data_IF_963889462180
#
_entry.id   IF_963889462180
#
_cell.length_a   1.000
_cell.length_b   1.000
_cell.length_c   1.000
_cell.angle_alpha   90.00
_cell.angle_beta   90.00
_cell.angle_gamma   90.00
#
_symmetry.space_group_name_H-M   'P 1'
#
loop_
_entity.id
_entity.type
_entity.pdbx_description
1 polymer ?
#
# COMPACT_ATOMS: atom_id res chain seq x y z
N UNK A 1 18.37 28.06 82.41
CA UNK A 1 18.98 27.16 81.53
C UNK A 1 18.07 26.59 80.44
N UNK A 2 17.71 27.46 79.59
CA UNK A 2 16.58 27.64 78.39
C UNK A 2 17.36 26.86 77.39
N UNK A 3 16.61 25.63 76.97
CA UNK A 3 16.68 24.47 75.92
C UNK A 3 16.22 25.26 74.60
N UNK A 4 16.81 26.02 73.89
CA UNK A 4 15.93 26.33 72.38
C UNK A 4 16.16 25.27 71.00
N UNK A 5 14.62 24.80 71.14
CA UNK A 5 14.02 23.69 69.74
C UNK A 5 14.39 23.99 68.41
N UNK A 6 15.38 23.16 67.99
CA UNK A 6 15.54 23.91 66.50
C UNK A 6 14.74 23.05 65.48
N UNK A 7 13.44 23.65 64.97
CA UNK A 7 13.00 22.77 64.36
C UNK A 7 13.38 23.03 62.94
N UNK A 8 14.18 21.89 62.45
CA UNK A 8 14.38 21.79 60.70
C UNK A 8 13.18 21.26 60.06
N UNK A 9 12.73 22.38 59.27
CA UNK A 9 11.75 22.25 58.42
C UNK A 9 12.70 21.64 57.04
N UNK A 10 12.40 20.25 56.91
CA UNK A 10 12.69 19.51 55.53
C UNK A 10 12.07 19.74 54.30
N UNK A 11 12.19 21.00 53.53
CA UNK A 11 11.46 21.08 52.22
C UNK A 11 11.80 19.55 51.15
N UNK A 12 10.70 19.33 51.25
CA UNK A 12 10.67 18.55 50.05
C UNK A 12 10.55 18.97 48.94
N UNK A 13 11.91 19.15 48.01
CA UNK A 13 11.13 19.51 46.84
C UNK A 13 11.13 18.49 45.86
N UNK A 14 9.68 18.59 45.66
CA UNK A 14 9.50 16.94 44.41
C UNK A 14 9.83 17.64 43.15
N UNK A 15 10.52 16.65 42.09
CA UNK A 15 10.68 16.73 41.13
C UNK A 15 9.94 17.18 40.17
N UNK A 16 9.77 18.47 39.17
CA UNK A 16 8.40 18.40 37.92
C UNK A 16 8.73 17.24 37.30
N UNK A 17 7.19 16.79 37.40
CA UNK A 17 7.15 15.38 36.69
C UNK A 17 7.31 15.90 35.22
N UNK A 18 8.08 14.79 34.38
CA UNK A 18 8.26 15.47 32.82
C UNK A 18 6.69 14.82 32.41
N UNK A 19 5.87 15.38 32.15
CA UNK A 19 4.66 15.05 31.72
C UNK A 19 5.51 14.71 30.12
N UNK A 20 5.56 13.31 29.97
CA UNK A 20 5.63 12.73 28.68
C UNK A 20 4.54 14.05 27.45
N UNK A 21 5.23 14.54 26.91
CA UNK A 21 4.19 14.84 25.24
C UNK A 21 3.69 13.87 24.77
N UNK A 22 2.82 12.95 25.19
CA UNK A 22 1.89 12.60 24.74
C UNK A 22 1.83 13.10 23.32
N UNK A 23 2.70 12.75 21.83
CA UNK A 23 2.57 13.00 20.47
C UNK A 23 0.92 13.00 20.33
N UNK A 24 0.11 14.27 20.29
CA UNK A 24 -1.26 14.13 20.06
C UNK A 24 -1.57 13.95 18.58
N UNK A 25 -2.35 12.43 18.55
CA UNK A 25 -2.54 12.01 17.03
C UNK A 25 -3.05 13.28 16.45
N UNK A 26 -2.87 13.63 15.28
CA UNK A 26 -3.66 14.41 14.25
C UNK A 26 -5.19 13.76 13.87
N UNK A 27 -5.76 14.64 14.23
CA UNK A 27 -7.25 14.37 13.78
C UNK A 27 -7.84 13.91 12.32
N UNK A 28 -7.15 13.86 11.50
CA UNK A 28 -7.06 13.90 10.46
C UNK A 28 -5.58 12.62 9.68
N UNK A 29 -5.93 11.52 8.86
CA UNK A 29 -4.75 11.53 7.71
C UNK A 29 -5.41 11.69 6.67
N UNK A 30 -4.56 12.21 5.49
CA UNK A 30 -4.66 12.06 4.51
C UNK A 30 -3.91 11.16 3.33
N UNK A 31 -4.31 10.51 2.47
CA UNK A 31 -3.87 9.18 2.27
C UNK A 31 -3.97 9.68 0.26
N UNK A 32 -3.23 9.48 -0.42
CA UNK A 32 -2.83 9.81 -1.75
C UNK A 32 -3.14 7.83 -2.51
N UNK A 33 -3.55 8.11 -3.60
CA UNK A 33 -3.42 6.89 -4.60
C UNK A 33 -4.07 7.00 -5.55
N UNK A 34 -3.49 6.15 -6.85
CA UNK A 34 -4.31 5.72 -7.59
C UNK A 34 -5.78 5.33 -7.92
N UNK A 35 -6.35 5.93 -9.24
CA UNK A 35 -7.58 5.06 -8.92
C UNK A 35 -7.47 3.61 -9.52
N UNK A 36 -7.81 2.85 -8.68
CA UNK A 36 -8.33 1.42 -9.02
C UNK A 36 -9.77 1.30 -8.32
N UNK A 37 -10.69 -0.21 -9.16
CA UNK A 37 -11.61 0.18 -9.47
C UNK A 37 -12.18 -0.61 -8.35
N UNK A 38 -12.87 -0.59 -7.46
CA UNK A 38 -13.77 -1.14 -6.58
C UNK A 38 -12.35 -1.38 -5.30
N UNK A 39 -11.23 -0.64 -5.35
CA UNK A 39 -10.22 -0.74 -4.63
C UNK A 39 -9.79 0.20 -4.04
N UNK A 40 -9.78 2.00 -4.65
CA UNK A 40 -9.62 2.87 -4.35
C UNK A 40 -10.23 4.00 -5.58
N UNK A 41 -11.16 3.73 -5.10
CA UNK A 41 -12.15 4.68 -5.98
C UNK A 41 -12.08 6.00 -5.56
N UNK A 42 -12.39 7.05 -6.23
CA UNK A 42 -12.12 8.94 -6.70
C UNK A 42 -13.49 9.01 -5.34
N UNK A 43 -13.89 8.47 -4.86
CA UNK A 43 -15.35 8.95 -4.21
C UNK A 43 -15.06 8.41 -2.78
N UNK A 44 -14.10 7.97 -2.60
CA UNK A 44 -13.34 7.05 -1.36
C UNK A 44 -13.73 5.64 -0.94
N UNK A 45 -14.90 5.20 -1.75
CA UNK A 45 -15.69 3.94 -1.87
C UNK A 45 -13.85 2.94 -2.21
N UNK A 46 -14.48 1.72 -1.42
CA UNK A 46 -13.22 0.43 -2.35
C UNK A 46 -12.63 -0.49 -0.80
N UNK A 47 -12.32 -1.44 -1.05
CA UNK A 47 -11.78 -2.72 -0.10
C UNK A 47 -10.35 -1.33 0.42
N UNK A 48 -9.18 -0.51 -0.06
CA UNK A 48 -8.45 -0.46 0.49
C UNK A 48 -8.58 0.52 1.65
N UNK A 49 -9.54 1.47 1.21
CA UNK A 49 -9.91 2.53 2.16
C UNK A 49 -11.21 2.48 2.95
N UNK A 50 -11.65 1.40 2.83
CA UNK A 50 -12.35 0.43 3.91
C UNK A 50 -11.83 0.26 4.98
N UNK A 51 -10.93 -0.34 4.50
CA UNK A 51 -9.16 -1.08 5.43
C UNK A 51 -8.94 0.12 6.53
N UNK A 52 -8.51 0.80 5.49
CA UNK A 52 -7.85 2.29 6.12
C UNK A 52 -8.62 2.47 7.41
N UNK A 53 -10.00 2.81 6.74
CA UNK A 53 -10.86 3.96 7.42
C UNK A 53 -10.82 2.70 9.27
N UNK A 54 -11.39 1.57 9.13
CA UNK A 54 -11.33 0.38 10.07
C UNK A 54 -10.11 0.82 11.14
N UNK A 55 -8.95 1.58 10.45
CA UNK A 55 -7.60 1.53 11.15
C UNK A 55 -7.96 2.93 11.60
N UNK A 56 -8.30 3.69 10.84
CA UNK A 56 -7.65 4.98 11.38
C UNK A 56 -9.37 5.87 12.62
N UNK A 57 -10.43 5.80 12.30
CA UNK A 57 -11.79 6.18 11.87
C UNK A 57 -12.02 5.60 13.83
N UNK A 58 -11.60 4.34 14.41
CA UNK A 58 -12.42 4.15 15.95
C UNK A 58 -10.88 4.75 16.63
N UNK A 59 -10.05 5.44 16.12
CA UNK A 59 -8.95 5.94 16.84
C UNK A 59 -8.99 7.57 16.32
N UNK A 60 -9.79 8.11 16.45
CA UNK A 60 -10.40 9.66 16.54
C UNK A 60 -9.71 10.11 14.90
N UNK A 61 -9.08 9.30 14.08
CA UNK A 61 -8.25 10.28 12.87
C UNK A 61 -8.98 10.02 11.86
N UNK A 62 -9.68 10.78 11.53
CA UNK A 62 -10.53 10.96 10.29
C UNK A 62 -9.82 10.56 8.39
N UNK A 63 -10.19 9.39 8.24
CA UNK A 63 -9.58 9.34 6.91
C UNK A 63 -10.05 10.63 5.95
N UNK A 64 -8.91 10.99 4.93
CA UNK A 64 -9.31 11.52 3.36
C UNK A 64 -8.51 11.37 2.50
N UNK A 65 -9.01 10.86 1.42
CA UNK A 65 -8.42 10.59 0.12
C UNK A 65 -8.39 11.84 -0.88
N UNK A 66 -7.00 11.40 -1.62
CA UNK A 66 -6.54 12.16 -2.59
C UNK A 66 -6.44 11.12 -4.01
N UNK A 67 -6.99 11.31 -5.03
CA UNK A 67 -6.92 10.49 -6.33
C UNK A 67 -5.73 11.75 -6.98
N UNK A 68 -4.84 10.92 -7.40
CA UNK A 68 -4.00 10.75 -7.93
C UNK A 68 -3.21 9.74 -9.33
N UNK A 69 -2.64 9.87 -9.87
CA UNK A 69 -1.50 8.88 -10.54
C UNK A 69 -0.61 8.65 -10.18
N UNK A 70 -0.16 7.07 -9.95
CA UNK A 70 0.63 6.25 -9.00
C UNK A 70 1.85 7.17 -8.24
N UNK A 71 2.53 7.22 -9.71
CA UNK A 71 4.09 8.25 -9.26
C UNK A 71 3.79 9.50 -8.77
N UNK A 72 2.65 10.50 -8.99
CA UNK A 72 2.48 11.68 -8.58
C UNK A 72 2.17 11.72 -6.60
N UNK A 73 1.39 10.51 -6.63
CA UNK A 73 0.76 9.79 -5.39
C UNK A 73 2.11 9.49 -4.20
N UNK A 74 3.19 8.74 -5.02
CA UNK A 74 4.64 8.79 -4.20
C UNK A 74 5.51 9.97 -3.80
N UNK A 75 5.36 10.68 -4.95
CA UNK A 75 5.99 12.18 -4.76
C UNK A 75 5.00 12.61 -3.78
N UNK A 76 3.85 12.72 -3.83
CA UNK A 76 3.14 13.77 -2.27
C UNK A 76 3.92 13.40 -1.36
N UNK A 77 3.91 11.82 -0.74
CA UNK A 77 3.93 11.55 0.09
C UNK A 77 5.45 11.71 0.54
N UNK A 78 6.34 11.63 -0.51
CA UNK A 78 7.73 11.68 -0.29
C UNK A 78 8.17 13.09 0.36
N UNK A 79 7.44 14.56 -0.39
CA UNK A 79 7.73 15.34 0.11
C UNK A 79 6.92 16.36 0.88
N UNK A 80 5.87 15.09 1.81
CA UNK A 80 5.48 15.63 2.78
C UNK A 80 3.81 15.72 2.83
N UNK A 81 3.55 16.66 1.33
CA UNK A 81 2.43 17.14 0.89
C UNK A 81 1.32 16.48 1.33
N UNK A 82 1.14 14.71 1.41
CA UNK A 82 0.05 14.07 1.99
C UNK A 82 1.01 12.99 3.00
N UNK A 83 0.10 12.47 4.06
CA UNK A 83 0.71 12.28 5.36
C UNK A 83 1.17 10.56 4.81
N UNK A 84 0.44 9.64 3.48
CA UNK A 84 1.32 8.64 3.15
C UNK A 84 0.74 8.51 1.75
N UNK A 85 1.27 7.41 0.79
CA UNK A 85 0.22 6.97 -0.49
C UNK A 85 0.05 5.63 0.00
N UNK A 86 -1.34 4.93 -0.40
CA UNK A 86 -1.86 3.44 -0.67
C UNK A 86 -1.17 2.43 -2.05
N UNK A 87 -0.89 1.49 -1.25
CA UNK A 87 -0.53 0.29 -2.73
C UNK A 87 0.52 0.23 -2.73
N UNK A 88 1.86 0.84 -1.68
CA UNK A 88 3.17 0.46 -2.14
C UNK A 88 3.35 -1.12 -1.47
N UNK A 89 4.81 -1.79 -2.49
CA UNK A 89 5.22 -2.56 -1.80
C UNK A 89 6.19 -2.00 -1.12
N UNK A 90 6.83 -2.99 -0.33
CA UNK A 90 8.07 -3.11 0.67
C UNK A 90 9.20 -2.12 -0.07
N UNK A 91 9.94 -0.92 0.40
CA UNK A 91 11.19 -0.39 0.24
C UNK A 91 10.93 -0.12 -1.44
N UNK A 92 9.80 0.27 -1.35
CA UNK A 92 9.77 0.85 -3.33
C UNK A 92 9.93 1.85 -3.33
N UNK A 93 10.22 2.90 -2.32
CA UNK A 93 10.76 4.65 -2.74
C UNK A 93 11.56 4.62 -1.12
N UNK A 94 12.46 5.94 -1.36
CA UNK A 94 13.52 6.40 -0.31
C UNK A 94 12.92 7.48 0.43
N UNK A 95 13.45 7.59 1.55
CA UNK A 95 12.80 8.56 2.28
C UNK A 95 11.22 8.81 2.56
N UNK A 96 10.63 7.58 3.11
CA UNK A 96 9.58 6.73 3.53
C UNK A 96 9.06 5.82 4.50
N UNK A 97 8.68 5.79 5.32
CA UNK A 97 8.03 5.02 6.24
C UNK A 97 7.10 3.77 6.12
N UNK A 98 7.78 2.76 6.17
CA UNK A 98 6.93 1.63 6.06
C UNK A 98 6.39 0.74 7.55
N UNK A 99 5.12 0.31 7.31
CA UNK A 99 4.87 -0.32 8.40
C UNK A 99 5.21 -1.51 8.61
N UNK A 100 5.14 -1.96 9.99
CA UNK A 100 4.97 -3.34 10.05
C UNK A 100 4.14 -4.43 9.32
N UNK A 101 2.99 -4.47 9.56
CA UNK A 101 1.78 -4.79 8.74
C UNK A 101 1.79 -4.27 7.39
N UNK A 102 1.50 -5.12 6.43
CA UNK A 102 0.67 -5.29 5.11
C UNK A 102 -0.81 -4.93 5.36
N UNK A 103 -1.73 -4.08 4.82
CA UNK A 103 -3.36 -3.83 4.59
C UNK A 103 -3.58 -5.10 3.49
N UNK A 104 -3.22 -5.54 2.82
CA UNK A 104 -3.50 -6.47 1.82
C UNK A 104 -2.37 -7.35 0.73
N UNK A 105 -2.91 -7.98 -0.07
CA UNK A 105 -1.70 -8.54 -1.12
C UNK A 105 -2.42 -8.33 -2.43
N UNK A 106 -1.34 -7.84 -3.41
CA UNK A 106 -1.71 -7.96 -4.86
C UNK A 106 -1.26 -9.52 -5.60
N UNK A 107 -2.38 -9.52 -5.79
CA UNK A 107 -2.44 -11.22 -6.44
C UNK A 107 -1.52 -10.83 -8.21
N UNK A 108 -0.19 -11.11 -8.58
CA UNK A 108 0.33 -11.04 -9.51
C UNK A 108 0.05 -11.45 -10.79
N UNK A 109 -0.15 -11.36 -11.59
CA UNK A 109 -0.47 -12.12 -12.80
C UNK A 109 0.25 -11.81 -14.50
N UNK A 110 0.21 -12.42 -15.24
CA UNK A 110 0.72 -12.04 -16.56
C UNK A 110 -0.39 -12.76 -17.44
N UNK A 111 -0.59 -11.80 -18.32
CA UNK A 111 -0.98 -11.49 -19.47
C UNK A 111 -0.72 -11.85 -20.71
N UNK A 112 -0.81 -12.95 -21.61
CA UNK A 112 -0.14 -13.32 -22.96
C UNK A 112 -0.85 -13.81 -23.77
N UNK A 113 -0.40 -14.23 -24.89
CA UNK A 113 -1.10 -14.89 -25.44
C UNK A 113 -1.92 -16.55 -25.38
N UNK A 114 -2.56 -16.45 -25.78
CA UNK A 114 -2.65 -18.08 -25.31
C UNK A 114 -1.92 -19.05 -25.89
N UNK A 115 -1.64 -18.94 -27.53
CA UNK A 115 -0.07 -19.72 -27.64
C UNK A 115 0.96 -19.67 -27.54
N UNK A 116 1.45 -18.81 -26.53
CA UNK A 116 2.31 -18.93 -26.18
C UNK A 116 3.18 -20.26 -24.52
N UNK A 117 3.67 -20.40 -24.22
CA UNK A 117 3.95 -21.35 -23.09
C UNK A 117 3.62 -20.82 -21.87
N UNK A 118 3.00 -21.64 -20.82
CA UNK A 118 2.76 -20.76 -19.75
C UNK A 118 3.79 -20.20 -18.39
N UNK A 119 3.93 -19.07 -17.86
CA UNK A 119 5.03 -18.35 -17.93
C UNK A 119 5.03 -18.70 -16.41
N UNK A 120 6.12 -18.41 -15.60
CA UNK A 120 6.44 -18.70 -14.35
C UNK A 120 7.04 -18.53 -13.86
N UNK A 121 7.46 -17.92 -12.56
CA UNK A 121 8.93 -16.95 -11.77
C UNK A 121 10.01 -17.50 -12.40
N UNK A 122 10.01 -18.58 -12.46
CA UNK A 122 11.56 -18.91 -12.91
C UNK A 122 11.89 -18.66 -14.92
N UNK A 123 10.80 -18.28 -15.32
CA UNK A 123 10.96 -18.46 -16.54
C UNK A 123 10.85 -16.94 -17.16
N UNK A 124 10.59 -16.08 -16.16
CA UNK A 124 10.51 -14.57 -16.76
C UNK A 124 11.92 -14.16 -17.33
N UNK A 125 12.41 -14.66 -17.56
CA UNK A 125 13.79 -13.86 -17.73
C UNK A 125 13.87 -14.06 -19.40
N UNK A 126 12.99 -15.52 -19.95
CA UNK A 126 13.22 -15.90 -21.12
C UNK A 126 11.96 -14.78 -21.71
N UNK A 127 10.86 -14.11 -21.31
CA UNK A 127 9.78 -13.08 -21.97
C UNK A 127 10.44 -11.29 -22.23
N UNK A 128 9.83 -10.57 -23.39
CA UNK A 128 9.89 -9.02 -22.49
C UNK A 128 9.03 -9.16 -22.01
N UNK A 129 8.87 -8.29 -20.74
CA UNK A 129 7.75 -8.12 -19.97
C UNK A 129 7.25 -6.51 -20.08
N UNK A 130 6.24 -6.55 -19.77
CA UNK A 130 5.73 -4.90 -19.74
C UNK A 130 4.60 -4.72 -18.80
N UNK A 131 4.58 -3.52 -17.86
CA UNK A 131 4.00 -2.94 -16.95
C UNK A 131 3.63 -1.33 -17.03
N UNK A 132 2.77 -1.18 -15.97
CA UNK A 132 2.74 0.67 -15.52
C UNK A 132 4.00 1.21 -15.25
N UNK A 133 4.10 2.13 -15.34
CA UNK A 133 5.58 3.14 -15.17
C UNK A 133 5.13 3.28 -13.89
N UNK A 134 6.28 3.13 -12.66
CA UNK A 134 6.75 3.00 -11.07
C UNK A 134 6.43 2.15 -10.58
N UNK A 135 5.40 1.04 -11.17
CA UNK A 135 5.42 -0.54 -9.91
C UNK A 135 6.45 -1.22 -10.35
N UNK A 136 7.90 -0.96 -10.96
CA UNK A 136 9.18 -1.53 -10.48
C UNK A 136 9.17 -3.25 -10.28
N UNK A 137 8.39 -3.74 -10.73
CA UNK A 137 8.26 -5.53 -10.81
C UNK A 137 9.99 -5.83 -10.91
N UNK A 138 10.50 -5.27 -11.44
CA UNK A 138 11.49 -5.79 -11.80
C UNK A 138 12.78 -6.28 -10.30
N UNK A 139 11.80 -5.17 -9.42
CA UNK A 139 12.57 -5.20 -7.59
C UNK A 139 12.20 -6.70 -7.23
N UNK A 140 10.71 -6.82 -7.46
CA UNK A 140 10.14 -8.02 -6.34
C UNK A 140 10.02 -9.07 -7.35
N UNK A 141 10.23 -9.42 -8.70
CA UNK A 141 10.12 -10.63 -9.40
C UNK A 141 11.01 -11.17 -9.39
N UNK A 142 11.54 -12.40 -9.71
CA UNK A 142 12.78 -12.92 -9.58
C UNK A 142 12.99 -13.33 -11.47
N UNK A 143 14.43 -13.08 -11.64
CA UNK A 143 14.50 -13.30 -13.25
C UNK A 143 14.41 -12.59 -14.24
N UNK A 144 13.91 -10.85 -14.00
CA UNK A 144 13.30 -10.53 -14.84
C UNK A 144 14.55 -9.71 -15.45
N UNK A 145 14.46 -10.04 -16.89
CA UNK A 145 16.00 -9.16 -17.82
C UNK A 145 15.41 -8.20 -18.47
N UNK A 146 14.26 -8.37 -19.45
CA UNK A 146 14.03 -7.26 -20.23
C UNK A 146 12.61 -6.95 -20.45
N UNK A 147 12.40 -5.64 -19.90
CA UNK A 147 11.16 -4.96 -19.81
C UNK A 147 10.97 -3.92 -20.40
N UNK A 148 9.44 -3.68 -20.58
CA UNK A 148 9.28 -1.88 -21.02
C UNK A 148 8.35 -1.54 -20.01
N UNK A 149 8.37 -0.04 -19.88
CA UNK A 149 7.21 0.52 -19.13
C UNK A 149 6.02 1.39 -19.86
N UNK A 150 5.03 1.31 -19.45
CA UNK A 150 4.07 2.25 -20.57
C UNK A 150 3.56 3.21 -19.53
N UNK A 151 3.15 4.02 -20.02
CA UNK A 151 2.29 5.20 -19.38
C UNK A 151 0.99 4.86 -18.84
N UNK A 152 0.33 4.00 -19.69
CA UNK A 152 -1.33 3.95 -19.74
C UNK A 152 -1.68 2.60 -20.12
N UNK A 153 -2.45 2.11 -19.71
CA UNK A 153 -3.19 0.67 -20.07
C UNK A 153 -3.53 0.30 -21.46
N UNK A 154 -3.81 1.19 -21.93
CA UNK A 154 -4.29 1.66 -23.46
C UNK A 154 -3.41 0.90 -24.18
N UNK A 155 -3.56 0.23 -25.65
CA UNK A 155 -2.83 -0.41 -26.20
C UNK A 155 -1.85 -1.48 -26.09
N UNK A 156 -2.30 -2.24 -24.91
CA UNK A 156 -2.01 -3.59 -23.80
C UNK A 156 -1.51 -4.33 -24.97
N UNK A 157 -2.96 -4.80 -25.57
CA UNK A 157 -3.18 -5.97 -26.35
C UNK A 157 -2.53 -5.78 -27.16
N UNK A 158 -2.56 -4.66 -28.19
CA UNK A 158 -2.21 -4.01 -29.47
C UNK A 158 -1.08 -4.89 -29.61
N UNK A 159 0.10 -4.59 -27.75
CA UNK A 159 1.55 -4.64 -27.71
C UNK A 159 1.72 -6.00 -27.40
N UNK A 160 0.97 -6.83 -27.28
CA UNK A 160 1.26 -8.21 -27.07
C UNK A 160 0.94 -9.14 -28.36
N UNK A 161 -0.17 -8.70 -29.05
CA UNK A 161 -0.62 -8.82 -30.66
C UNK A 161 0.24 -8.56 -31.60
N UNK A 162 1.27 -7.36 -31.49
CA UNK A 162 2.05 -7.33 -32.99
C UNK A 162 3.97 -8.05 -32.49
N UNK A 163 3.73 -8.45 -30.86
CA UNK A 163 5.00 -9.04 -30.68
C UNK A 163 5.91 -8.01 -29.58
N UNK A 164 5.58 -6.69 -29.45
CA UNK A 164 6.15 -5.87 -28.75
C UNK A 164 6.30 -6.02 -27.30
N UNK A 165 5.88 -6.74 -26.62
CA UNK A 165 5.75 -7.42 -25.36
C UNK A 165 5.27 -9.06 -25.43
N UNK A 166 6.13 -9.92 -24.71
CA UNK A 166 5.35 -10.75 -24.52
C UNK A 166 4.29 -11.67 -23.73
N UNK A 167 4.41 -10.47 -22.20
CA UNK A 167 3.74 -10.68 -21.01
C UNK A 167 3.34 -9.19 -20.77
N UNK A 168 2.28 -8.51 -20.17
CA UNK A 168 2.25 -7.99 -19.23
C UNK A 168 1.63 -8.50 -18.17
N UNK A 169 2.98 -7.68 -17.16
CA UNK A 169 2.57 -8.06 -15.76
C UNK A 169 1.54 -7.15 -14.95
N UNK A 170 0.61 -7.48 -14.38
CA UNK A 170 0.09 -6.51 -13.75
C UNK A 170 -0.98 -7.52 -12.53
N UNK A 171 -1.97 -6.78 -11.78
CA UNK A 171 -2.51 -7.28 -10.49
C UNK A 171 -3.77 -8.15 -11.41
N UNK A 172 -4.45 -8.75 -10.15
CA UNK A 172 -5.72 -9.59 -11.43
C UNK A 172 -6.44 -8.55 -11.50
N UNK A 173 -6.94 -7.72 -11.09
CA UNK A 173 -8.00 -6.70 -11.32
C UNK A 173 -7.98 -5.67 -12.28
N UNK A 174 -6.66 -5.37 -12.16
CA UNK A 174 -5.96 -4.49 -13.70
C UNK A 174 -5.91 -5.42 -15.13
N UNK A 175 -5.66 -6.28 -14.79
CA UNK A 175 -5.35 -7.79 -15.58
C UNK A 175 -6.49 -7.80 -16.68
N UNK A 176 -7.73 -8.26 -15.55
CA UNK A 176 -8.58 -8.93 -15.76
C UNK A 176 -9.66 -7.73 -16.83
N UNK A 177 -9.48 -6.15 -16.48
CA UNK A 177 -10.27 -5.15 -16.67
C UNK A 177 -8.74 -4.82 -18.25
N UNK A 178 -7.59 -4.93 -18.76
CA UNK A 178 -7.04 -5.09 -19.88
C UNK A 178 -7.90 -6.20 -20.65
N UNK A 179 -8.04 -7.27 -20.23
CA UNK A 179 -8.52 -8.61 -20.77
C UNK A 179 -10.11 -8.19 -21.27
N UNK A 180 -10.73 -7.38 -20.44
CA UNK A 180 -12.02 -7.35 -21.09
C UNK A 180 -12.32 -6.69 -22.41
N UNK A 181 -11.54 -5.77 -22.54
CA UNK A 181 -10.97 -4.55 -23.73
C UNK A 181 -10.85 -5.89 -25.00
N UNK A 182 -10.46 -6.74 -25.06
CA UNK A 182 -10.21 -7.73 -25.99
C UNK A 182 -11.47 -8.00 -26.94
N UNK A 183 -11.32 -7.90 -28.43
CA UNK A 183 -12.61 -8.11 -29.39
C UNK A 183 -12.91 -9.64 -28.66
N UNK A 184 -11.64 -10.67 -28.61
CA UNK A 184 -11.59 -11.81 -28.69
C UNK A 184 -10.98 -12.38 -27.24
N UNK A 185 -11.24 -12.12 -25.96
CA UNK A 185 -10.31 -12.93 -24.91
C UNK A 185 -9.74 -14.08 -25.22
N UNK A 186 -11.00 -15.30 -25.93
CA UNK A 186 -9.85 -16.60 -26.29
C UNK A 186 -8.59 -16.68 -26.47
N UNK A 187 -7.88 -15.63 -27.00
CA UNK A 187 -6.56 -15.40 -27.66
C UNK A 187 -5.66 -14.71 -26.50
N UNK A 188 -5.79 -15.23 -25.07
CA UNK A 188 -4.97 -14.56 -24.42
C UNK A 188 -5.47 -15.03 -23.18
N UNK A 189 -4.41 -15.61 -22.25
CA UNK A 189 -4.25 -16.16 -20.86
C UNK A 189 -3.94 -15.43 -19.85
N UNK A 190 -4.84 -15.54 -18.40
CA UNK A 190 -3.92 -14.87 -17.59
C UNK A 190 -3.50 -16.44 -16.49
N UNK A 191 -1.87 -15.60 -16.14
CA UNK A 191 -1.45 -17.05 -15.27
C UNK A 191 -1.30 -15.99 -13.77
N UNK A 192 -1.72 -16.94 -13.11
CA UNK A 192 -1.06 -16.69 -11.33
C UNK A 192 0.50 -16.17 -11.31
N UNK A 193 1.59 -15.63 -10.94
CA UNK A 193 2.69 -15.49 -10.55
C UNK A 193 3.05 -15.78 -9.27
N UNK A 194 2.37 -14.51 -8.38
CA UNK A 194 3.04 -14.60 -7.26
C UNK A 194 1.95 -14.06 -6.17
N UNK A 195 1.95 -13.57 -4.93
CA UNK A 195 1.75 -12.42 -3.91
C UNK A 195 2.40 -11.24 -3.39
N UNK A 196 2.11 -10.46 -3.53
CA UNK A 196 3.10 -9.35 -3.31
C UNK A 196 2.32 -8.34 -1.88
N UNK A 197 2.90 -8.37 -0.76
CA UNK A 197 2.07 -7.32 0.35
C UNK A 197 2.36 -6.09 -0.17
N UNK A 198 0.41 -5.65 0.30
CA UNK A 198 0.48 -3.90 0.07
C UNK A 198 0.43 -3.10 1.42
N UNK A 199 1.50 -2.37 1.00
CA UNK A 199 1.81 -1.26 2.25
C UNK A 199 1.12 0.37 1.75
N UNK A 200 0.98 1.04 3.47
CA UNK A 200 0.68 2.08 2.88
C UNK A 200 2.47 2.61 3.16
N UNK A 201 2.71 3.42 2.33
CA UNK A 201 4.21 4.35 2.89
C UNK A 201 3.55 5.95 3.20
N UNK A 202 4.25 5.89 4.09
CA UNK A 202 4.27 7.12 5.03
C UNK A 202 5.10 8.58 4.99
N UNK A 203 4.61 9.61 5.14
CA UNK A 203 5.96 10.79 4.95
C UNK A 203 6.87 10.23 6.03
N UNK A 204 8.02 10.67 5.83
CA UNK A 204 9.11 10.43 6.76
C UNK A 204 9.33 12.17 7.49
N UNK A 205 8.44 12.52 8.03
CA UNK A 205 8.38 13.57 9.34
C UNK A 205 7.57 12.38 10.52
N UNK A 206 7.39 13.65 11.58
CA UNK A 206 7.29 13.68 12.87
C UNK A 206 5.68 13.20 12.81
N UNK A 207 4.75 13.61 12.32
CA UNK A 207 3.44 12.93 12.01
C UNK A 207 3.14 11.99 11.28
N UNK A 208 3.85 11.49 9.99
CA UNK A 208 4.18 10.14 9.66
C UNK A 208 4.26 9.16 10.45
N UNK A 209 5.96 9.50 11.83
CA UNK A 209 5.86 8.51 12.39
C UNK A 209 4.78 8.07 13.19
N UNK A 210 4.15 9.10 13.35
CA UNK A 210 3.11 9.12 14.52
C UNK A 210 1.73 7.93 14.24
N UNK A 211 1.57 8.49 13.10
CA UNK A 211 0.20 7.94 12.35
C UNK A 211 0.71 6.47 11.56
N UNK A 212 1.68 6.20 11.12
CA UNK A 212 2.76 4.82 10.95
C UNK A 212 2.35 3.61 12.70
N UNK A 213 3.25 4.65 13.64
CA UNK A 213 2.95 3.31 14.89
C UNK A 213 1.20 3.63 15.06
N UNK A 214 0.32 3.74 15.12
CA UNK A 214 -1.29 3.69 15.29
C UNK A 214 -1.50 3.01 14.41
N UNK A 215 -1.22 3.09 13.14
CA UNK A 215 -0.99 1.97 12.21
C UNK A 215 -0.94 0.54 12.23
N UNK A 216 0.17 0.52 12.77
CA UNK A 216 0.98 -0.57 13.01
C UNK A 216 -0.09 -1.18 14.74
N UNK A 217 -0.49 -0.42 15.43
CA UNK A 217 -1.09 -1.02 16.87
C UNK A 217 -2.40 -1.67 16.42
N UNK A 218 -3.04 -0.34 15.79
CA UNK A 218 -4.62 -0.53 14.88
C UNK A 218 -4.27 -2.38 14.22
N UNK A 219 -4.03 -2.70 13.09
CA UNK A 219 -3.37 -3.94 12.71
C UNK A 219 -3.23 -4.82 13.69
N UNK A 220 -2.24 -5.01 13.94
CA UNK A 220 -2.09 -5.92 15.29
C UNK A 220 -3.46 -6.44 15.93
N UNK A 221 -4.23 -5.81 16.45
CA UNK A 221 -5.47 -6.10 16.97
C UNK A 221 -5.94 -6.39 16.04
N UNK A 222 -6.47 -5.55 14.85
CA UNK A 222 -7.69 -5.87 13.71
C UNK A 222 -7.49 -7.52 13.25
N UNK A 223 -6.23 -7.79 12.59
CA UNK A 223 -5.68 -9.23 12.54
C UNK A 223 -5.73 -10.41 13.37
N UNK A 224 -5.58 -10.05 14.67
CA UNK A 224 -5.43 -10.81 15.71
C UNK A 224 -7.00 -11.43 16.21
N UNK A 225 -7.62 -9.86 16.21
CA UNK A 225 -9.53 -10.38 16.24
C UNK A 225 -10.13 -10.60 14.62
N UNK A 226 -9.81 -10.74 13.59
CA UNK A 226 -10.68 -11.06 12.48
C UNK A 226 -11.45 -9.84 12.34
N UNK A 227 -11.41 -8.96 12.73
CA UNK A 227 -12.32 -7.32 12.29
C UNK A 227 -12.59 -7.16 10.93
N UNK A 228 -11.21 -7.44 9.97
CA UNK A 228 -10.96 -6.84 9.08
C UNK A 228 -11.90 -8.30 7.68
N UNK A 229 -12.03 -9.23 8.58
CA UNK A 229 -12.80 -10.50 7.26
C UNK A 229 -13.79 -9.75 6.93
N UNK A 230 -14.97 -9.32 7.58
CA UNK A 230 -16.00 -8.73 6.60
C UNK A 230 -16.19 -7.38 6.24
N UNK A 231 -14.86 -7.09 5.96
CA UNK A 231 -14.43 -5.93 4.43
C UNK A 231 -14.16 -7.04 3.69
N UNK A 232 -13.43 -7.81 3.38
CA UNK A 232 -12.60 -8.48 2.50
C UNK A 232 -14.06 -9.32 2.05
N UNK A 233 -14.98 -10.19 2.60
CA UNK A 233 -16.05 -10.76 2.10
C UNK A 233 -17.24 -9.81 1.40
N UNK A 234 -17.52 -8.58 1.95
CA UNK A 234 -18.20 -7.79 1.23
C UNK A 234 -17.60 -7.22 0.08
N UNK A 235 -16.03 -7.34 -0.55
CA UNK A 235 -15.42 -6.96 -1.99
C UNK A 235 -15.04 -8.32 -2.47
N UNK A 236 -15.31 -9.30 -1.88
CA UNK A 236 -15.11 -10.46 -2.37
C UNK A 236 -13.47 -10.86 -2.90
N UNK A 237 -12.94 -10.38 -1.79
CA UNK A 237 -11.46 -10.62 -1.99
C UNK A 237 -11.20 -11.25 -1.02
N UNK A 238 -9.86 -12.18 -1.38
CA UNK A 238 -9.44 -12.82 0.00
C UNK A 238 -9.19 -12.78 1.13
N UNK A 239 -9.13 -12.90 2.21
CA UNK A 239 -8.24 -12.54 3.61
C UNK A 239 -6.75 -12.67 3.52
N UNK A 240 -5.82 -11.59 3.42
CA UNK A 240 -4.68 -11.91 3.36
C UNK A 240 -4.01 -12.21 4.37
N UNK A 241 -4.36 -12.52 5.74
CA UNK A 241 -3.85 -12.61 7.22
C UNK A 241 -3.94 -14.14 8.03
#
# INVERSE_FOLDING_TARGET
MSVRCWLLIMLCVMPPALEADEARLPGKIVLASEEWSNYTNRDGSGLAWDVLRQVFEPAGVALQVRSAPYTRSVGLAQRGEVDGWVGSYRDEAEHVLYPYWHFDSDHIYALGLATMPTPGLATLGDYRLAWVRGYKYEKYLPNVRRFNQVERRDGILSMLQHGHADLYIESLTEAEYVLSQADDPSRFTLTHLTELPLYVGFADNERGRALRTLYDQRMAVLVKTGDLKPIFQRWKQPYPF
#
